data_IF_687175896867
#
_entry.id   IF_687175896867
#
_cell.length_a   1.000
_cell.length_b   1.000
_cell.length_c   1.000
_cell.angle_alpha   90.00
_cell.angle_beta   90.00
_cell.angle_gamma   90.00
#
_symmetry.space_group_name_H-M   'P 1'
#
loop_
_entity.id
_entity.type
_entity.pdbx_description
1 polymer ?
#
# COMPACT_ATOMS: atom_id res chain seq x y z
N UNK A 1 11.02 -6.19 -22.89
CA UNK A 1 9.11 -5.56 -22.71
C UNK A 1 9.19 -4.95 -21.20
N UNK A 2 8.80 -4.00 -21.21
CA UNK A 2 8.92 -3.51 -19.90
C UNK A 2 7.79 -3.42 -18.75
N UNK A 3 7.70 -4.63 -18.48
CA UNK A 3 6.27 -4.67 -17.12
C UNK A 3 6.74 -3.82 -16.35
N UNK A 4 6.56 -2.61 -15.98
CA UNK A 4 6.18 -1.25 -15.53
C UNK A 4 4.95 -0.72 -15.01
N UNK A 5 4.49 -1.28 -14.15
CA UNK A 5 3.87 -0.66 -13.10
C UNK A 5 2.34 -1.31 -13.02
N UNK A 6 2.98 -3.14 -11.84
CA UNK A 6 2.39 -3.68 -11.73
C UNK A 6 1.35 -2.71 -10.47
N UNK A 7 2.20 -2.08 -9.46
CA UNK A 7 1.32 -1.28 -8.48
C UNK A 7 0.36 0.14 -9.21
N UNK A 8 -0.95 0.61 -8.65
CA UNK A 8 -1.56 1.45 -9.15
C UNK A 8 -0.92 2.52 -8.39
N UNK A 9 -1.35 4.19 -9.32
CA UNK A 9 -0.30 4.99 -8.99
C UNK A 9 -1.54 6.05 -8.59
N UNK A 10 -1.69 6.47 -7.59
CA UNK A 10 -2.68 7.75 -7.42
C UNK A 10 -1.78 8.90 -7.49
N UNK A 11 -2.93 9.55 -8.24
CA UNK A 11 -2.79 11.33 -8.77
C UNK A 11 -3.25 12.01 -7.52
N UNK A 12 -2.91 13.02 -6.48
CA UNK A 12 -3.56 13.79 -5.79
C UNK A 12 -3.61 15.10 -6.29
N UNK A 13 -4.64 15.15 -7.21
CA UNK A 13 -4.65 16.70 -7.78
C UNK A 13 -5.42 18.03 -6.86
N UNK A 14 -4.56 18.70 -6.41
CA UNK A 14 -4.43 20.16 -5.84
C UNK A 14 -5.04 20.80 -6.14
N UNK A 15 -6.01 21.62 -5.27
CA UNK A 15 -6.60 22.94 -5.79
C UNK A 15 -5.87 24.03 -5.38
N UNK A 16 -6.62 25.33 -5.70
CA UNK A 16 -5.86 26.72 -5.26
C UNK A 16 -6.26 26.51 -3.83
N UNK A 17 -7.22 26.29 -3.11
CA UNK A 17 -7.35 25.69 -1.75
C UNK A 17 -6.26 25.08 -0.60
N UNK A 18 -5.77 23.93 -1.55
CA UNK A 18 -5.19 23.45 -1.00
C UNK A 18 -6.23 21.73 -0.48
N UNK A 19 -7.38 21.37 -1.51
CA UNK A 19 -8.30 20.44 -1.57
C UNK A 19 -7.50 19.45 -2.27
N UNK A 20 -8.03 18.49 -1.62
CA UNK A 20 -6.82 16.79 -3.09
C UNK A 20 -8.06 16.14 -3.08
N UNK A 21 -8.54 15.89 -4.66
CA UNK A 21 -8.96 15.14 -5.37
C UNK A 21 -8.43 13.72 -5.70
N UNK A 22 -8.13 12.47 -5.36
CA UNK A 22 -7.89 11.29 -5.99
C UNK A 22 -8.57 10.77 -7.21
N UNK A 23 -7.59 10.24 -8.20
CA UNK A 23 -7.60 9.20 -9.35
C UNK A 23 -6.78 8.40 -9.24
N UNK A 24 -7.07 7.03 -9.27
CA UNK A 24 -6.36 6.13 -9.36
C UNK A 24 -6.06 5.29 -11.20
N UNK A 25 -4.75 5.47 -11.12
CA UNK A 25 -4.18 4.98 -12.41
C UNK A 25 -4.03 3.62 -12.36
N UNK A 26 -4.36 2.44 -13.42
CA UNK A 26 -3.90 0.81 -12.73
C UNK A 26 -4.18 0.09 -14.32
N UNK A 27 -3.55 -1.52 -14.71
CA UNK A 27 -3.50 -2.22 -15.64
C UNK A 27 -4.64 -2.87 -15.34
N UNK A 28 -5.40 -3.19 -16.32
CA UNK A 28 -6.27 -4.60 -16.08
C UNK A 28 -6.54 -5.48 -17.94
N UNK A 29 -6.64 -6.62 -17.81
CA UNK A 29 -6.62 -7.28 -19.40
C UNK A 29 -7.79 -7.15 -19.86
N UNK A 30 -7.67 -7.15 -20.96
CA UNK A 30 -8.78 -6.65 -21.92
C UNK A 30 -8.77 -7.90 -23.19
N UNK A 31 -10.09 -8.70 -23.35
CA UNK A 31 -9.75 -9.68 -24.70
C UNK A 31 -10.47 -8.73 -25.73
N UNK A 32 -9.66 -8.54 -26.94
CA UNK A 32 -10.01 -8.24 -27.73
C UNK A 32 -11.18 -9.23 -28.66
N UNK A 33 -11.84 -8.68 -29.54
CA UNK A 33 -13.17 -9.54 -30.53
C UNK A 33 -12.70 -10.75 -30.88
N UNK A 34 -11.46 -11.22 -31.27
CA UNK A 34 -10.34 -12.11 -31.97
C UNK A 34 -9.96 -13.30 -30.84
N UNK A 35 -10.13 -13.22 -29.77
CA UNK A 35 -9.92 -13.38 -29.15
C UNK A 35 -8.33 -13.67 -27.84
N UNK A 36 -7.82 -12.40 -28.65
CA UNK A 36 -6.55 -12.44 -27.77
C UNK A 36 -6.74 -11.53 -26.73
N UNK A 37 -5.91 -11.34 -25.52
CA UNK A 37 -5.92 -10.61 -24.22
C UNK A 37 -4.77 -9.36 -24.58
N UNK A 38 -5.43 -8.44 -24.04
CA UNK A 38 -4.39 -7.11 -24.37
C UNK A 38 -4.65 -6.09 -23.22
N UNK A 39 -3.13 -5.80 -22.02
CA UNK A 39 -3.28 -4.90 -21.09
C UNK A 39 -3.47 -3.90 -21.50
N UNK A 40 -4.78 -3.07 -20.83
CA UNK A 40 -4.58 -2.05 -21.04
C UNK A 40 -4.68 -0.83 -19.99
N UNK A 41 -4.28 -0.51 -19.68
CA UNK A 41 -4.62 1.27 -19.12
C UNK A 41 -5.98 1.37 -18.63
N UNK A 42 -6.11 1.59 -17.64
CA UNK A 42 -7.27 2.20 -16.71
C UNK A 42 -7.38 2.96 -15.85
N UNK A 43 -7.82 3.81 -15.57
CA UNK A 43 -8.12 5.07 -14.55
C UNK A 43 -9.06 6.11 -14.54
N UNK A 44 -9.30 7.11 -13.55
CA UNK A 44 -10.43 8.23 -13.41
C UNK A 44 -10.29 8.71 -11.74
N UNK A 45 -11.01 9.38 -11.67
CA UNK A 45 -11.22 10.17 -10.35
C UNK A 45 -11.95 9.22 -9.60
N UNK A 46 -11.81 9.11 -7.95
CA UNK A 46 -12.56 8.36 -7.10
C UNK A 46 -12.87 9.22 -6.12
N UNK A 47 -13.70 9.01 -6.15
CA UNK A 47 -14.81 9.86 -5.12
C UNK A 47 -14.21 10.09 -3.41
N UNK A 48 -14.23 10.90 -2.74
CA UNK A 48 -13.58 11.46 -1.44
C UNK A 48 -13.55 10.16 -0.22
N UNK A 49 -14.55 9.77 -0.39
CA UNK A 49 -14.94 8.62 0.99
C UNK A 49 -14.91 7.51 0.14
N UNK A 50 -14.57 6.84 -0.98
CA UNK A 50 -14.01 5.53 -1.83
C UNK A 50 -12.08 5.88 -1.38
N UNK A 51 -11.81 6.60 -1.53
CA UNK A 51 -10.29 7.23 -1.76
C UNK A 51 -9.95 6.94 0.05
N UNK A 52 -10.83 7.92 1.17
CA UNK A 52 -10.95 7.94 1.87
C UNK A 52 -10.32 6.59 3.15
N UNK A 53 -11.24 5.70 2.84
CA UNK A 53 -11.27 4.57 2.93
C UNK A 53 -10.31 3.33 2.54
N UNK A 54 -9.45 3.93 1.63
CA UNK A 54 -8.73 2.64 0.18
C UNK A 54 -7.43 3.05 1.38
N UNK A 55 -6.99 4.57 1.66
CA UNK A 55 -5.92 5.38 1.96
C UNK A 55 -5.56 5.05 3.73
N UNK A 56 -6.89 4.82 4.05
CA UNK A 56 -6.83 4.16 5.86
C UNK A 56 -6.65 2.60 5.89
N UNK A 57 -7.02 1.70 4.55
CA UNK A 57 -6.83 0.71 5.10
C UNK A 57 -5.12 0.35 4.39
N UNK A 58 -4.88 1.04 3.85
CA UNK A 58 -3.56 0.78 3.53
C UNK A 58 -2.53 1.26 4.74
N UNK A 59 -2.99 2.65 5.41
CA UNK A 59 -2.24 3.37 6.66
C UNK A 59 -2.14 2.36 7.45
N UNK A 60 -3.31 1.23 7.78
CA UNK A 60 -3.44 0.52 8.93
C UNK A 60 -2.98 -0.73 9.14
N UNK A 61 -2.93 -1.58 7.32
CA UNK A 61 -1.34 -2.19 7.62
C UNK A 61 -0.20 -1.96 7.09
N UNK A 62 0.09 -0.60 6.91
CA UNK A 62 1.35 -0.24 6.93
C UNK A 62 1.74 -0.52 5.96
N UNK A 63 1.01 -0.38 4.22
CA UNK A 63 1.23 -0.37 2.88
C UNK A 63 0.72 0.49 2.09
N UNK A 64 2.13 1.55 1.75
CA UNK A 64 1.54 3.01 1.67
C UNK A 64 1.98 2.66 -0.06
N UNK A 65 0.82 3.04 -1.28
CA UNK A 65 1.23 2.92 -2.18
C UNK A 65 2.11 4.11 -2.95
N UNK A 66 1.95 3.81 -4.06
CA UNK A 66 2.89 5.31 -5.11
C UNK A 66 1.62 6.33 -5.01
N UNK A 67 1.94 7.60 -4.84
CA UNK A 67 1.69 8.71 -5.07
C UNK A 67 2.26 9.73 -5.51
N UNK A 68 1.37 10.39 -6.69
CA UNK A 68 2.21 11.89 -7.52
C UNK A 68 1.12 13.72 -6.37
N UNK A 69 1.46 13.63 -6.53
CA UNK A 69 1.20 15.06 -5.52
C UNK A 69 0.98 16.47 -7.25
N UNK A 70 -0.34 16.73 -7.48
CA UNK A 70 -0.19 17.36 -8.77
C UNK A 70 -0.51 18.56 -8.32
N UNK A 71 0.21 19.93 -8.59
CA UNK A 71 -0.75 21.07 -8.17
C UNK A 71 -0.91 21.96 -10.04
N UNK A 72 -1.76 21.89 -10.76
CA UNK A 72 -1.84 22.36 -11.99
C UNK A 72 -1.87 24.32 -12.18
N UNK A 73 -2.11 24.59 -10.71
CA UNK A 73 -2.10 25.83 -10.27
C UNK A 73 -0.64 26.39 -10.51
N UNK A 74 0.04 25.44 -9.99
CA UNK A 74 1.65 26.12 -9.96
C UNK A 74 2.29 25.67 -10.95
N UNK A 75 1.63 24.75 -12.22
CA UNK A 75 2.37 24.05 -13.17
C UNK A 75 3.43 23.02 -13.27
N UNK A 76 3.36 22.38 -11.61
CA UNK A 76 4.39 21.14 -11.29
C UNK A 76 3.59 20.18 -10.57
N UNK A 77 4.27 19.06 -10.75
CA UNK A 77 3.99 17.78 -10.14
C UNK A 77 4.84 17.43 -9.04
N UNK A 78 4.72 16.77 -7.85
CA UNK A 78 5.47 16.36 -6.96
C UNK A 78 5.80 14.97 -6.48
N UNK A 79 6.71 14.25 -6.52
CA UNK A 79 7.01 12.76 -6.34
C UNK A 79 6.81 12.90 -4.45
N UNK A 80 6.37 11.76 -4.20
CA UNK A 80 6.20 11.76 -2.67
C UNK A 80 7.38 10.69 -2.29
N UNK A 81 8.15 11.40 -1.27
CA UNK A 81 9.45 9.95 -0.41
C UNK A 81 8.79 10.27 0.73
N UNK A 82 8.77 8.72 1.57
CA UNK A 82 8.11 8.85 2.73
C UNK A 82 9.51 8.51 4.05
N UNK A 83 10.26 8.62 3.32
CA UNK A 83 11.82 8.33 4.34
C UNK A 83 11.76 7.09 5.04
N UNK A 84 12.06 7.72 6.16
CA UNK A 84 12.22 6.41 7.67
C UNK A 84 11.54 5.48 7.81
N UNK A 85 9.79 5.92 7.53
CA UNK A 85 8.68 5.22 7.63
C UNK A 85 8.59 4.27 6.65
N UNK A 86 8.94 4.29 4.71
CA UNK A 86 9.17 3.04 4.36
C UNK A 86 10.02 1.62 4.78
N UNK A 87 10.99 1.96 5.28
CA UNK A 87 12.38 1.34 5.44
C UNK A 87 11.52 0.90 6.99
N UNK A 88 10.76 1.18 8.00
CA UNK A 88 10.06 0.94 9.33
C UNK A 88 9.23 -0.50 8.75
N UNK A 89 8.26 0.20 7.52
CA UNK A 89 6.82 -0.47 7.10
C UNK A 89 7.63 -1.61 6.66
N UNK A 90 8.69 -1.63 5.87
CA UNK A 90 9.02 -2.55 5.00
C UNK A 90 9.97 -3.68 6.11
N UNK A 91 10.24 -3.34 7.20
CA UNK A 91 11.10 -4.19 8.11
C UNK A 91 9.78 -5.09 9.23
N UNK A 92 9.09 -4.38 9.09
CA UNK A 92 7.87 -5.18 10.31
C UNK A 92 7.42 -6.35 9.38
N UNK A 93 7.18 -7.28 9.93
CA UNK A 93 6.74 -8.92 9.60
C UNK A 93 8.01 -9.50 8.36
N UNK A 94 9.23 -8.79 8.14
CA UNK A 94 10.24 -9.47 8.28
C UNK A 94 11.79 -9.54 8.79
N UNK A 95 11.89 -10.65 9.86
CA UNK A 95 12.92 -10.27 10.56
C UNK A 95 13.98 -10.11 9.80
N UNK A 96 14.20 -11.05 8.45
CA UNK A 96 15.48 -11.02 8.06
C UNK A 96 16.11 -9.87 7.11
N UNK A 97 14.82 -8.82 7.14
CA UNK A 97 15.36 -7.65 6.22
C UNK A 97 15.52 -6.49 7.32
N UNK A 98 14.98 -7.15 8.37
CA UNK A 98 14.89 -6.06 9.33
C UNK A 98 16.28 -6.17 9.80
N UNK A 99 16.82 -7.41 10.03
CA UNK A 99 18.13 -7.73 10.78
C UNK A 99 19.58 -6.98 10.03
N UNK A 100 19.39 -7.75 8.18
CA UNK A 100 20.10 -7.63 7.70
C UNK A 100 20.46 -6.25 7.42
N UNK A 101 19.51 -5.21 6.99
CA UNK A 101 19.25 -3.58 6.52
C UNK A 101 18.94 -2.63 7.93
N UNK A 102 18.48 -3.49 9.06
CA UNK A 102 17.70 -2.07 10.01
C UNK A 102 18.05 -1.57 10.91
N UNK A 103 19.09 -2.23 11.35
CA UNK A 103 19.64 -2.71 12.87
C UNK A 103 20.32 -1.52 13.66
N UNK A 104 20.60 -0.62 12.55
CA UNK A 104 20.97 0.79 12.85
C UNK A 104 20.29 1.96 13.20
N UNK A 105 18.88 1.46 12.89
CA UNK A 105 17.98 2.45 12.90
C UNK A 105 17.10 2.78 14.77
N UNK A 106 16.84 3.45 15.17
CA UNK A 106 16.41 3.85 16.93
C UNK A 106 15.47 2.71 16.76
N UNK A 107 14.20 2.76 15.56
CA UNK A 107 12.89 2.15 16.34
C UNK A 107 13.30 0.41 15.67
N UNK A 108 14.82 -0.01 15.42
CA UNK A 108 14.52 -1.37 15.14
C UNK A 108 14.20 -2.32 16.19
N UNK A 109 14.74 -1.94 17.49
CA UNK A 109 13.93 -2.48 19.22
C UNK A 109 13.15 -2.72 18.85
N UNK A 110 12.00 -1.67 18.59
CA UNK A 110 10.88 -1.55 18.86
C UNK A 110 9.87 -2.58 17.55
N UNK A 111 10.39 -2.73 16.85
CA UNK A 111 10.12 -3.50 15.72
C UNK A 111 10.16 -5.22 15.74
N UNK A 112 11.40 -5.85 16.40
CA UNK A 112 11.91 -6.57 17.02
C UNK A 112 11.17 -7.14 17.68
N UNK A 113 10.67 -6.01 19.02
CA UNK A 113 10.00 -6.64 20.16
C UNK A 113 8.43 -6.71 19.73
N UNK A 114 7.88 -6.03 18.82
CA UNK A 114 6.51 -6.40 18.57
C UNK A 114 6.20 -7.44 17.41
N UNK A 115 7.31 -7.54 17.19
CA UNK A 115 7.57 -9.27 16.15
C UNK A 115 7.22 -10.68 17.06
N UNK A 116 8.40 -10.19 18.13
CA UNK A 116 8.51 -11.22 19.08
C UNK A 116 6.58 -11.46 19.78
N UNK A 117 6.26 -10.32 20.36
CA UNK A 117 5.14 -10.19 20.87
C UNK A 117 4.06 -10.93 20.43
N UNK A 118 3.79 -10.48 18.82
CA UNK A 118 2.76 -11.05 18.08
C UNK A 118 3.09 -13.05 17.52
N UNK A 119 4.59 -13.09 17.98
CA UNK A 119 4.69 -14.50 17.29
C UNK A 119 4.76 -15.41 18.81
N UNK A 120 3.86 -14.48 19.54
CA UNK A 120 3.97 -15.43 20.96
C UNK A 120 2.59 -15.82 21.23
N UNK A 121 1.92 -15.12 19.97
CA UNK A 121 0.00 -14.93 20.46
C UNK A 121 0.16 -16.70 19.99
N UNK A 122 -1.24 -17.02 20.20
CA UNK A 122 -1.98 -18.19 19.63
C UNK A 122 -3.08 -18.37 19.46
N UNK A 123 -3.88 -16.95 19.61
CA UNK A 123 -5.30 -16.96 19.13
C UNK A 123 -5.40 -16.72 17.52
N UNK A 124 -6.54 -17.65 17.20
CA UNK A 124 -7.09 -17.20 16.18
C UNK A 124 -7.42 -15.71 15.62
N UNK A 125 -6.80 -14.97 14.72
CA UNK A 125 -6.68 -14.34 13.77
C UNK A 125 -7.86 -14.44 12.70
N UNK A 126 -9.30 -13.52 12.35
CA UNK A 126 -9.61 -13.24 10.80
C UNK A 126 -8.81 -12.34 10.21
N UNK A 127 -8.15 -12.23 9.32
CA UNK A 127 -7.50 -11.75 8.44
C UNK A 127 -8.41 -10.84 7.95
N UNK A 128 -9.54 -10.69 7.49
CA UNK A 128 -10.49 -9.77 6.96
C UNK A 128 -10.83 -8.84 8.22
N UNK A 129 -10.94 -8.43 9.18
CA UNK A 129 -11.29 -7.86 10.15
C UNK A 129 -10.32 -6.91 10.06
N UNK A 130 -10.68 -5.42 9.69
CA UNK A 130 -10.37 -4.54 10.01
C UNK A 130 -10.54 -3.91 11.54
N UNK A 131 -9.79 -4.43 12.08
CA UNK A 131 -9.36 -3.58 13.87
C UNK A 131 -8.64 -3.71 14.31
N UNK A 132 -8.27 -2.68 14.94
CA UNK A 132 -6.62 -2.45 15.57
C UNK A 132 -5.78 -3.34 16.45
N UNK A 133 -6.31 -4.58 16.70
CA UNK A 133 -5.65 -6.00 17.31
C UNK A 133 -5.24 -6.57 15.83
N UNK A 134 -6.51 -7.25 15.18
CA UNK A 134 -6.17 -7.36 13.89
C UNK A 134 -5.15 -7.31 13.20
N UNK A 135 -4.80 -5.72 12.91
CA UNK A 135 -4.14 -5.03 12.00
C UNK A 135 -2.72 -4.88 12.54
N UNK A 136 -2.25 -4.89 14.18
CA UNK A 136 -0.96 -4.93 14.64
C UNK A 136 -0.58 -6.00 15.05
N UNK A 137 -1.09 -7.04 14.97
CA UNK A 137 -0.85 -8.57 14.81
C UNK A 137 -0.63 -8.62 13.24
N UNK A 138 -1.00 -8.66 12.29
CA UNK A 138 -0.59 -8.85 10.58
C UNK A 138 0.55 -7.61 10.63
N UNK A 139 0.94 -6.65 11.33
CA UNK A 139 2.00 -5.77 10.71
C UNK A 139 3.44 -6.50 11.42
N UNK A 140 3.20 -6.98 12.73
CA UNK A 140 3.80 -8.19 13.85
C UNK A 140 4.39 -9.10 12.44
N UNK A 141 3.71 -10.08 12.26
CA UNK A 141 3.52 -11.34 11.49
C UNK A 141 3.66 -11.67 9.80
N UNK A 142 3.60 -10.07 9.58
CA UNK A 142 3.06 -10.49 7.58
C UNK A 142 3.69 -9.78 7.16
N UNK A 143 4.85 -10.06 6.14
CA UNK A 143 5.78 -9.41 4.96
C UNK A 143 4.92 -8.03 4.59
N UNK A 144 5.10 -7.10 4.37
CA UNK A 144 4.86 -5.91 3.36
C UNK A 144 3.96 -6.30 2.37
N UNK A 145 4.52 -6.99 1.47
CA UNK A 145 3.89 -7.46 0.08
C UNK A 145 2.48 -8.34 0.27
N UNK A 146 2.64 -9.44 1.25
CA UNK A 146 1.52 -9.61 2.03
C UNK A 146 0.52 -9.36 2.36
N UNK A 147 0.80 -8.12 3.32
CA UNK A 147 -0.65 -7.14 3.85
C UNK A 147 -0.89 -6.57 2.88
N UNK A 148 -0.38 -6.33 1.63
CA UNK A 148 -0.89 -5.30 0.61
C UNK A 148 -1.76 -6.05 -0.36
N UNK A 149 -2.34 -7.36 -0.20
CA UNK A 149 -3.02 -8.47 -0.47
C UNK A 149 -4.23 -8.71 0.14
N UNK A 150 -3.54 -8.54 1.06
CA UNK A 150 -4.59 -8.49 2.62
C UNK A 150 -5.42 -7.11 2.08
N UNK A 151 -4.74 -5.86 2.05
CA UNK A 151 -6.13 -4.62 1.78
C UNK A 151 -6.37 -5.28 0.82
N UNK A 152 -6.28 -5.48 -0.36
CA UNK A 152 -7.06 -5.70 -1.71
C UNK A 152 -7.85 -6.60 -1.25
N UNK A 153 -7.64 -8.38 -0.76
CA UNK A 153 -9.04 -8.50 -0.89
C UNK A 153 -10.09 -8.00 0.19
N UNK A 154 -9.68 -6.91 1.50
CA UNK A 154 -10.81 -6.47 2.27
C UNK A 154 -11.57 -5.43 2.02
N UNK A 155 -11.10 -4.88 0.63
CA UNK A 155 -11.31 -3.82 -0.46
C UNK A 155 -11.99 -4.23 -1.34
N UNK A 156 -11.70 -5.81 -1.68
CA UNK A 156 -12.80 -6.50 -2.95
C UNK A 156 -11.83 -6.13 -4.25
N UNK A 157 -10.67 -5.61 -4.07
CA UNK A 157 -9.74 -5.09 -5.23
C UNK A 157 -8.72 -6.39 -5.89
N UNK A 158 -8.61 -6.78 -7.40
CA UNK A 158 -7.86 -7.52 -7.76
C UNK A 158 -6.37 -7.75 -6.97
N UNK A 159 -5.85 -8.73 -6.60
CA UNK A 159 -4.16 -8.67 -6.10
C UNK A 159 -3.89 -8.43 -7.37
N UNK A 160 -2.33 -8.05 -6.91
CA UNK A 160 -1.74 -7.68 -7.97
C UNK A 160 -0.50 -8.74 -8.23
N UNK A 161 0.10 -9.03 -9.71
CA UNK A 161 0.56 -10.30 -9.55
C UNK A 161 1.65 -9.74 -9.54
N UNK A 162 2.65 -11.17 -9.05
CA UNK A 162 4.02 -11.25 -8.19
C UNK A 162 5.21 -11.23 -9.31
#
# INVERSE_FOLDING_TARGET
>A
MAQHLREPLFEMDVDQANDAHVQRYFYQDYTIPNGDVHETGCGGAMDDRTAKIMLRAYANLHVLPVFMILKRHEGHFYGVRHGDLTLRWQAEGDLSFAQDYCAHHEWFNEVIAHMEDCQSRTEEIELLADSADTNAFLVGTTERRNRLDIVHDRLQLPRLDS
#
